data_IF_549364170279
#
_entry.id   IF_549364170279
#
_cell.length_a   1.000
_cell.length_b   1.000
_cell.length_c   1.000
_cell.angle_alpha   90.00
_cell.angle_beta   90.00
_cell.angle_gamma   90.00
#
_symmetry.space_group_name_H-M   'P 1'
#
loop_
_entity.id
_entity.type
_entity.pdbx_description
1 polymer ?
#
# COMPACT_ATOMS: atom_id res chain seq x y z
N UNK A 1 2.31 -13.31 -6.44
CA UNK A 1 1.05 -12.87 -5.80
C UNK A 1 0.89 -11.75 -4.98
N UNK A 2 1.89 -11.63 -4.16
CA UNK A 2 1.86 -10.18 -3.41
C UNK A 2 2.07 -8.50 -4.45
N UNK A 3 2.71 -8.60 -5.71
CA UNK A 3 2.04 -7.38 -6.72
C UNK A 3 0.92 -7.30 -7.07
N UNK A 4 -0.14 -8.33 -7.21
CA UNK A 4 -1.39 -8.01 -7.41
C UNK A 4 -2.32 -8.04 -6.38
N UNK A 5 -1.79 -8.65 -4.94
CA UNK A 5 -2.79 -7.51 -4.20
C UNK A 5 -2.46 -6.44 -3.53
N UNK A 6 -0.97 -5.78 -3.84
CA UNK A 6 -0.50 -4.34 -3.69
C UNK A 6 -1.22 -3.49 -4.80
N UNK A 7 -1.51 -4.09 -5.79
CA UNK A 7 -2.02 -3.36 -6.96
C UNK A 7 -3.61 -3.23 -6.79
N UNK A 8 -4.35 -4.42 -6.47
CA UNK A 8 -5.80 -4.72 -6.04
C UNK A 8 -6.24 -3.53 -4.70
N UNK A 9 -5.21 -3.73 -3.67
CA UNK A 9 -5.51 -2.58 -2.48
C UNK A 9 -5.36 -1.34 -3.18
N UNK A 10 -4.28 -0.91 -4.36
CA UNK A 10 -4.49 0.53 -4.65
C UNK A 10 -5.48 0.73 -5.76
N UNK A 11 -6.01 -0.31 -6.13
CA UNK A 11 -7.18 0.00 -6.93
C UNK A 11 -8.57 0.24 -6.40
N UNK A 12 -8.70 -0.52 -5.83
CA UNK A 12 -9.82 0.12 -4.62
C UNK A 12 -9.94 1.16 -4.07
N UNK A 13 -8.92 1.49 -3.50
CA UNK A 13 -8.53 3.17 -2.94
C UNK A 13 -8.40 3.91 -4.08
N UNK A 14 -8.48 3.78 -5.11
CA UNK A 14 -8.40 4.43 -6.43
C UNK A 14 -7.39 5.35 -6.53
N UNK A 15 -6.12 4.50 -6.27
CA UNK A 15 -4.51 5.20 -6.05
C UNK A 15 -3.86 4.30 -7.63
N UNK A 16 -2.94 4.94 -8.15
CA UNK A 16 -1.82 5.11 -9.23
C UNK A 16 -1.07 3.64 -8.20
N UNK A 17 -0.70 2.30 -8.69
CA UNK A 17 -0.28 1.44 -8.47
C UNK A 17 1.27 0.82 -8.71
N UNK A 18 1.68 1.76 -9.84
CA UNK A 18 2.65 2.12 -10.76
C UNK A 18 3.15 3.62 -10.36
N UNK A 19 4.76 3.40 -10.74
CA UNK A 19 5.21 5.25 -10.76
C UNK A 19 6.35 4.79 -11.85
N UNK A 20 6.89 5.86 -12.79
CA UNK A 20 7.83 5.69 -13.96
C UNK A 20 8.79 6.36 -13.06
N UNK A 21 9.84 5.34 -13.11
CA UNK A 21 10.88 5.63 -12.51
C UNK A 21 12.15 5.20 -13.65
N UNK A 22 13.57 6.13 -13.58
CA UNK A 22 14.57 5.97 -14.94
C UNK A 22 15.41 4.73 -14.48
N UNK A 23 15.17 3.98 -15.67
CA UNK A 23 16.26 2.81 -15.40
C UNK A 23 17.22 2.91 -14.56
N UNK A 24 17.19 2.15 -13.50
CA UNK A 24 18.49 1.86 -12.42
C UNK A 24 19.77 1.95 -13.02
N UNK A 25 20.34 1.01 -14.13
CA UNK A 25 21.30 0.55 -14.99
C UNK A 25 21.76 1.64 -15.65
N UNK A 26 20.77 2.37 -16.65
CA UNK A 26 21.26 3.49 -17.05
C UNK A 26 21.45 4.89 -16.12
N UNK A 27 20.93 5.24 -15.07
CA UNK A 27 21.57 5.80 -13.93
C UNK A 27 22.93 5.52 -13.45
N UNK A 28 23.27 4.43 -13.67
CA UNK A 28 24.31 3.91 -12.90
C UNK A 28 25.57 4.22 -14.55
N UNK A 29 24.91 4.11 -15.52
CA UNK A 29 25.71 4.56 -16.86
C UNK A 29 26.14 5.71 -17.52
N UNK A 30 25.00 6.39 -17.15
CA UNK A 30 24.80 8.35 -17.09
C UNK A 30 26.38 8.33 -16.23
N UNK A 31 26.04 8.15 -14.63
CA UNK A 31 26.79 8.41 -13.80
C UNK A 31 28.15 8.08 -14.33
N UNK A 32 28.57 7.19 -14.94
CA UNK A 32 29.98 6.76 -15.43
C UNK A 32 30.06 7.70 -16.92
N UNK A 33 29.74 8.50 -17.30
CA UNK A 33 29.92 9.66 -18.54
C UNK A 33 29.66 9.25 -19.69
N UNK A 34 29.14 7.85 -20.20
CA UNK A 34 28.90 7.65 -21.68
C UNK A 34 27.97 8.14 -22.21
N UNK A 35 28.19 8.81 -23.47
CA UNK A 35 27.69 9.76 -24.35
C UNK A 35 26.30 9.32 -24.77
N UNK A 36 26.05 7.77 -24.72
CA UNK A 36 25.49 6.98 -26.00
C UNK A 36 23.85 7.10 -24.95
N UNK A 37 23.78 7.30 -23.47
CA UNK A 37 22.64 7.31 -23.15
C UNK A 37 21.89 8.40 -22.51
N UNK A 38 22.03 9.07 -23.42
CA UNK A 38 21.56 10.86 -23.41
C UNK A 38 20.58 10.74 -23.56
N UNK A 39 19.10 9.81 -23.59
CA UNK A 39 17.60 10.30 -22.93
C UNK A 39 17.53 8.83 -21.78
N UNK A 40 17.22 8.85 -20.45
CA UNK A 40 17.01 8.47 -19.59
C UNK A 40 15.69 7.23 -20.07
N UNK A 41 15.72 6.12 -20.05
CA UNK A 41 14.30 5.10 -20.33
C UNK A 41 13.74 5.13 -19.22
N UNK A 42 12.47 5.79 -19.01
CA UNK A 42 11.56 4.59 -18.11
C UNK A 42 11.04 3.72 -17.54
N UNK A 43 11.37 3.36 -16.63
CA UNK A 43 10.78 1.91 -16.39
C UNK A 43 9.35 2.30 -15.70
N UNK A 44 8.26 1.11 -15.48
CA UNK A 44 7.33 1.51 -14.73
C UNK A 44 7.63 0.15 -13.66
N UNK A 45 7.54 0.66 -11.89
CA UNK A 45 7.79 0.04 -11.21
C UNK A 45 6.55 0.01 -9.98
N UNK A 46 6.30 -1.44 -9.62
CA UNK A 46 4.92 -0.89 -9.37
C UNK A 46 5.48 -0.96 -7.58
N UNK A 47 4.06 -0.54 -6.60
CA UNK A 47 4.21 -0.83 -5.14
C UNK A 47 3.75 -1.88 -4.79
N UNK A 48 4.68 -2.12 -4.39
CA UNK A 48 4.96 -3.51 -3.50
C UNK A 48 5.11 -3.36 -1.78
N UNK A 49 3.27 -3.57 -1.16
CA UNK A 49 3.56 -4.02 0.33
C UNK A 49 3.77 -5.18 1.07
N UNK A 50 4.65 -5.98 0.45
CA UNK A 50 4.85 -7.19 1.50
C UNK A 50 6.81 -7.00 1.28
N UNK A 51 7.48 -5.84 0.71
CA UNK A 51 8.52 -5.05 1.24
C UNK A 51 8.31 -4.60 2.58
N UNK A 52 9.45 -5.22 3.43
CA UNK A 52 9.48 -5.13 4.79
C UNK A 52 8.98 -3.32 5.09
N UNK A 53 9.77 -2.17 4.41
CA UNK A 53 9.83 -1.01 4.39
C UNK A 53 7.91 -0.51 4.09
N UNK A 54 7.70 -1.20 3.22
CA UNK A 54 6.43 -0.85 2.69
C UNK A 54 5.80 -1.14 3.72
N UNK A 55 5.73 -2.72 4.32
CA UNK A 55 4.84 -3.22 5.32
C UNK A 55 4.65 -2.58 6.40
N UNK A 56 5.35 -2.28 7.15
CA UNK A 56 5.78 -1.53 8.24
C UNK A 56 4.72 -0.19 8.10
N UNK A 57 5.15 0.90 7.03
CA UNK A 57 4.20 1.51 6.86
C UNK A 57 2.89 1.54 6.78
N UNK A 58 2.52 0.22 5.86
CA UNK A 58 0.79 -0.05 5.99
C UNK A 58 0.47 -0.65 6.81
N UNK A 59 1.12 -0.90 8.12
CA UNK A 59 0.90 -1.63 9.31
C UNK A 59 0.48 -0.44 10.66
N UNK A 60 1.56 0.49 10.44
CA UNK A 60 1.75 1.29 11.65
C UNK A 60 0.42 2.92 10.65
N UNK A 61 -0.57 2.70 9.55
CA UNK A 61 -1.02 3.40 8.96
C UNK A 61 -1.62 3.55 10.56
N UNK A 62 -2.37 5.26 10.54
CA UNK A 62 -2.72 5.56 11.68
C UNK A 62 -4.39 5.67 10.90
N UNK A 63 -5.07 4.72 11.26
CA UNK A 63 -6.19 4.32 11.20
C UNK A 63 -7.33 5.11 11.82
N UNK A 64 -6.94 6.51 12.06
CA UNK A 64 -7.74 7.19 13.03
C UNK A 64 -8.98 7.37 12.29
N UNK A 65 -10.35 6.58 12.64
CA UNK A 65 -11.36 7.92 12.33
C UNK A 65 -11.61 9.04 13.31
N UNK A 66 -12.05 10.45 12.53
CA UNK A 66 -11.99 11.43 13.36
C UNK A 66 -13.47 11.27 14.07
N UNK A 67 -13.01 11.87 15.49
CA UNK A 67 -13.85 11.45 16.38
C UNK A 67 -15.11 12.23 15.91
N UNK A 68 -16.37 11.74 15.59
CA UNK A 68 -17.61 11.77 15.69
C UNK A 68 -18.11 12.37 17.18
N UNK A 69 -18.98 12.97 17.52
CA UNK A 69 -19.31 13.39 18.62
C UNK A 69 -19.89 12.21 19.36
N UNK A 70 -19.19 11.08 19.28
CA UNK A 70 -19.89 9.72 19.99
C UNK A 70 -18.65 8.67 20.28
N UNK A 71 -17.26 9.12 19.92
CA UNK A 71 -15.86 8.56 20.66
C UNK A 71 -16.26 6.87 20.22
N UNK A 72 -17.09 6.35 19.52
CA UNK A 72 -17.32 4.91 19.37
C UNK A 72 -16.77 4.28 18.52
N UNK A 73 -16.71 4.83 16.66
CA UNK A 73 -16.30 4.37 15.99
C UNK A 73 -14.56 4.07 15.76
N UNK A 74 -13.60 4.91 16.45
CA UNK A 74 -12.28 4.60 16.42
C UNK A 74 -11.77 3.10 16.75
N UNK A 75 -12.32 2.51 17.32
CA UNK A 75 -12.11 0.57 17.49
C UNK A 75 -12.45 0.16 16.49
N UNK A 76 -13.65 0.66 15.68
CA UNK A 76 -13.98 -0.25 14.72
C UNK A 76 -13.25 -1.12 13.31
N UNK A 77 -12.49 0.02 12.67
CA UNK A 77 -11.77 -0.29 12.06
C UNK A 77 -10.51 -1.51 12.23
N UNK A 78 -9.74 -0.66 13.10
CA UNK A 78 -8.29 -1.51 13.60
C UNK A 78 -8.82 -2.59 14.76
N UNK A 79 -9.93 -2.66 15.11
CA UNK A 79 -10.45 -4.07 16.29
C UNK A 79 -11.16 -4.50 14.80
N UNK A 80 -11.66 -4.65 14.06
CA UNK A 80 -12.10 -5.52 13.04
C UNK A 80 -11.21 -6.35 12.17
N UNK A 81 -10.23 -5.11 11.96
CA UNK A 81 -8.67 -5.88 11.11
C UNK A 81 -8.01 -7.09 12.13
N UNK A 82 -7.74 -6.75 13.36
CA UNK A 82 -7.32 -7.06 14.35
C UNK A 82 -8.19 -8.40 14.85
N UNK A 83 -9.77 -8.31 14.98
CA UNK A 83 -10.37 -9.14 15.33
C UNK A 83 -10.55 -10.63 13.98
N UNK A 84 -10.32 -10.07 12.69
CA UNK A 84 -10.36 -10.86 11.60
C UNK A 84 -9.01 -11.61 11.36
N UNK A 85 -7.96 -10.66 11.58
CA UNK A 85 -6.56 -11.29 11.85
C UNK A 85 -6.23 -12.08 12.69
N UNK A 86 -6.75 -11.79 14.14
CA UNK A 86 -6.05 -13.09 15.03
C UNK A 86 -6.88 -14.35 15.42
N UNK A 87 -8.69 -14.36 14.27
CA UNK A 87 -9.08 -15.23 14.79
C UNK A 87 -9.29 -16.02 12.63
N UNK A 88 -8.25 -15.84 12.08
CA UNK A 88 -8.25 -16.42 10.43
C UNK A 88 -6.58 -16.97 10.59
N UNK A 89 -7.62 -18.80 10.71
CA UNK A 89 -5.81 -19.69 11.01
C UNK A 89 -5.04 -19.61 9.94
N UNK A 90 -5.57 -18.54 8.79
CA UNK A 90 -4.61 -18.41 7.71
C UNK A 90 -3.14 -17.56 7.85
N UNK A 91 -1.69 -18.01 7.41
CA UNK A 91 -0.53 -17.61 7.67
C UNK A 91 -0.40 -16.36 7.99
N UNK A 92 0.04 -15.76 9.17
CA UNK A 92 0.48 -14.59 9.47
C UNK A 92 1.23 -13.91 9.16
N UNK A 93 1.62 -13.28 7.61
CA UNK A 93 2.42 -13.17 7.13
C UNK A 93 2.08 -11.91 5.94
N UNK A 94 2.68 -10.85 5.27
CA UNK A 94 2.01 -9.81 4.89
C UNK A 94 1.06 -9.93 3.65
N UNK A 95 0.88 -10.63 3.07
CA UNK A 95 0.21 -10.96 1.80
C UNK A 95 -0.99 -11.45 2.99
N UNK A 96 -1.07 -12.01 3.75
CA UNK A 96 -2.37 -12.22 4.93
C UNK A 96 -3.40 -10.82 5.01
N UNK A 97 -1.97 -10.35 5.59
CA UNK A 97 -2.80 -8.91 6.00
C UNK A 97 -3.36 -8.00 4.96
N UNK A 98 -2.70 -8.21 3.72
CA UNK A 98 -2.61 -7.32 3.10
C UNK A 98 -4.45 -7.87 2.29
N UNK A 99 -4.67 -9.15 2.36
CA UNK A 99 -5.62 -9.98 2.25
C UNK A 99 -6.88 -9.11 2.50
N UNK A 100 -6.57 -9.31 4.25
CA UNK A 100 -7.93 -8.56 5.03
C UNK A 100 -8.05 -7.18 4.68
N UNK A 101 -7.44 -6.36 4.48
CA UNK A 101 -8.15 -4.91 4.18
C UNK A 101 -8.41 -5.03 2.94
N UNK A 102 -8.40 -6.10 1.87
CA UNK A 102 -8.94 -5.98 0.17
C UNK A 102 -10.76 -6.79 0.58
N UNK A 103 -10.53 -7.74 1.41
CA UNK A 103 -11.38 -8.51 1.83
C UNK A 103 -12.83 -7.44 2.41
N UNK A 104 -12.10 -6.25 3.71
CA UNK A 104 -13.12 -5.14 4.47
C UNK A 104 -13.23 -4.11 3.34
N UNK A 105 -12.86 -3.30 2.49
CA UNK A 105 -13.31 -3.05 1.39
C UNK A 105 -14.35 -3.03 0.12
N UNK A 106 -14.20 -4.61 -0.19
CA UNK A 106 -15.07 -5.27 -1.14
C UNK A 106 -16.34 -5.62 -0.37
N UNK A 107 -16.11 -6.04 0.92
CA UNK A 107 -17.03 -6.63 1.75
C UNK A 107 -18.17 -5.71 2.78
N UNK A 108 -17.19 -4.08 2.70
CA UNK A 108 -18.06 -3.01 3.38
C UNK A 108 -18.61 -2.05 2.12
N UNK A 109 -17.30 -2.29 1.24
CA UNK A 109 -17.58 -1.36 0.62
C UNK A 109 -17.99 0.32 1.12
N UNK A 110 -17.19 0.35 1.95
CA UNK A 110 -17.55 2.07 3.05
C UNK A 110 -16.48 2.63 2.69
N UNK A 111 -17.01 4.17 2.02
CA UNK A 111 -16.41 5.12 1.94
C UNK A 111 -15.53 5.68 2.62
N UNK A 112 -15.44 5.46 4.13
CA UNK A 112 -14.78 5.97 5.16
C UNK A 112 -13.62 4.96 5.43
N UNK A 113 -13.69 3.82 5.17
CA UNK A 113 -12.71 3.28 5.01
C UNK A 113 -11.55 3.64 4.19
N UNK A 114 -12.34 3.15 2.46
CA UNK A 114 -11.36 3.76 1.64
C UNK A 114 -10.86 5.26 1.95
N UNK A 115 -11.20 5.91 2.32
CA UNK A 115 -11.07 7.52 2.27
C UNK A 115 -9.69 7.26 3.45
N UNK A 116 -9.73 6.30 4.57
CA UNK A 116 -8.92 6.36 5.43
C UNK A 116 -7.44 5.47 4.93
N UNK A 117 -8.00 4.63 4.39
CA UNK A 117 -6.69 3.36 3.61
C UNK A 117 -6.36 4.43 2.87
N UNK A 118 -6.74 5.10 2.08
CA UNK A 118 -6.14 5.90 0.90
C UNK A 118 -5.45 6.94 1.19
N UNK A 119 -5.90 7.82 2.43
CA UNK A 119 -5.09 8.78 3.28
C UNK A 119 -3.63 8.76 3.98
N UNK A 120 -4.12 7.59 4.18
CA UNK A 120 -3.07 6.52 5.00
C UNK A 120 -1.80 6.29 3.63
N UNK A 121 -2.68 6.07 2.92
CA UNK A 121 -1.41 5.64 1.68
C UNK A 121 -0.92 7.01 0.96
N UNK A 122 -1.53 7.92 1.17
CA UNK A 122 -1.21 9.04 -0.05
C UNK A 122 -0.13 9.74 0.96
N UNK A 123 -0.44 10.09 1.99
CA UNK A 123 0.70 10.40 3.23
C UNK A 123 2.00 9.83 3.50
N UNK A 124 2.47 8.58 2.94
CA UNK A 124 3.00 7.82 3.10
C UNK A 124 4.34 8.05 1.96
N UNK A 125 5.89 8.11 2.10
CA UNK A 125 6.81 7.84 1.58
C UNK A 125 6.94 6.54 0.85
N UNK A 126 6.35 5.84 -0.40
CA UNK A 126 6.26 4.28 -0.72
C UNK A 126 7.69 3.65 -1.39
N UNK A 127 8.11 2.86 -1.00
CA UNK A 127 9.72 2.17 -1.87
C UNK A 127 9.35 1.49 -2.89
N UNK A 128 9.28 1.59 -4.21
CA UNK A 128 9.07 0.91 -5.56
C UNK A 128 10.01 0.13 -5.60
N UNK A 129 9.61 -1.05 -6.56
CA UNK A 129 10.40 -1.47 -7.21
C UNK A 129 10.27 -3.16 -6.79
#
# INVERSE_FOLDING_TARGET
MAKELSKQLCELCGLPSEKEVIDPKQKQLADHGDPRFSTPSLIKVTLDFTKPENFIRLFNLKWYLPDDEYGTQEAGLAFYVLFNYGNSSQDWNTEGFIRILIEILQNTRSELYIKYIKQSIREAEWVYG
#
